data_IF_532496201323
#
_entry.id   IF_532496201323
#
_cell.length_a   1.000
_cell.length_b   1.000
_cell.length_c   1.000
_cell.angle_alpha   90.00
_cell.angle_beta   90.00
_cell.angle_gamma   90.00
#
_symmetry.space_group_name_H-M   'P 1'
#
loop_
_entity.id
_entity.type
_entity.pdbx_description
1 polymer ?
#
# COMPACT_ATOMS: atom_id res chain seq x y z
N UNK A 1 152.05 -71.07 52.96
CA UNK A 1 151.60 -69.75 54.32
C UNK A 1 152.70 -68.79 53.26
N UNK A 2 152.16 -67.50 52.63
CA UNK A 2 152.81 -66.58 52.22
C UNK A 2 152.02 -65.49 52.64
N UNK A 3 152.48 -64.67 53.68
CA UNK A 3 151.69 -63.40 54.00
C UNK A 3 152.32 -62.44 53.11
N UNK A 4 152.19 -61.65 52.19
CA UNK A 4 152.67 -60.35 51.63
C UNK A 4 152.64 -59.42 52.37
N UNK A 5 153.66 -58.83 53.30
CA UNK A 5 153.14 -57.39 53.99
C UNK A 5 152.89 -56.38 53.38
N UNK A 6 152.02 -55.28 53.80
CA UNK A 6 151.68 -54.38 52.98
C UNK A 6 152.42 -52.59 53.37
N UNK A 7 152.75 -52.07 52.38
CA UNK A 7 153.28 -50.79 52.13
C UNK A 7 152.15 -49.56 52.95
N UNK A 8 152.73 -49.14 53.97
CA UNK A 8 151.65 -47.93 55.35
C UNK A 8 151.46 -46.45 53.84
N UNK A 9 152.81 -46.79 53.65
CA UNK A 9 152.60 -45.33 52.42
C UNK A 9 151.01 -45.26 51.87
N UNK A 10 151.45 -46.37 50.82
CA UNK A 10 150.34 -46.13 49.63
C UNK A 10 149.17 -46.65 50.01
N UNK A 11 148.53 -47.16 51.49
CA UNK A 11 147.73 -46.99 52.21
C UNK A 11 146.82 -46.03 52.53
N UNK A 12 147.91 -45.41 52.69
CA UNK A 12 147.41 -44.31 53.20
C UNK A 12 146.54 -42.87 52.24
N UNK A 13 147.36 -43.11 51.03
CA UNK A 13 147.25 -42.21 49.63
C UNK A 13 145.86 -42.67 49.45
N UNK A 14 145.75 -43.95 49.36
CA UNK A 14 144.69 -44.70 49.18
C UNK A 14 143.43 -44.61 49.82
N UNK A 15 143.97 -44.71 51.11
CA UNK A 15 142.25 -43.74 52.19
C UNK A 15 141.71 -42.54 51.62
N UNK A 16 143.14 -41.74 51.84
CA UNK A 16 142.52 -40.31 51.39
C UNK A 16 141.83 -39.85 50.33
N UNK A 17 142.21 -40.49 48.97
CA UNK A 17 141.40 -40.69 47.89
C UNK A 17 140.13 -41.38 47.94
N UNK A 18 139.63 -42.36 48.61
CA UNK A 18 138.69 -43.30 49.02
C UNK A 18 137.76 -42.67 50.40
N UNK A 19 137.95 -41.73 50.59
CA UNK A 19 137.13 -40.48 51.60
C UNK A 19 136.98 -39.42 50.62
N UNK A 20 138.02 -38.79 49.80
CA UNK A 20 137.52 -37.94 48.63
C UNK A 20 136.06 -38.17 47.84
N UNK A 21 136.40 -39.47 47.40
CA UNK A 21 135.55 -40.42 46.77
C UNK A 21 134.11 -40.57 47.17
N UNK A 22 134.24 -41.03 48.40
CA UNK A 22 132.98 -41.45 49.24
C UNK A 22 132.29 -39.65 49.94
N UNK A 23 133.03 -38.81 50.10
CA UNK A 23 132.84 -37.36 49.96
C UNK A 23 132.25 -37.08 48.70
N UNK A 24 132.53 -37.33 47.74
CA UNK A 24 132.37 -36.79 46.10
C UNK A 24 130.99 -37.71 46.14
N UNK A 25 130.42 -38.80 46.49
CA UNK A 25 129.25 -39.44 46.11
C UNK A 25 128.22 -39.13 46.97
N UNK A 26 128.72 -39.15 48.17
CA UNK A 26 127.69 -38.63 49.46
C UNK A 26 127.58 -36.68 48.53
N UNK A 27 127.80 -36.04 48.32
CA UNK A 27 127.84 -34.47 48.02
C UNK A 27 126.93 -35.00 46.93
N UNK A 28 127.16 -36.11 45.82
CA UNK A 28 126.28 -36.43 44.23
C UNK A 28 125.04 -36.70 44.80
N UNK A 29 125.03 -37.86 45.85
CA UNK A 29 123.75 -38.36 46.38
C UNK A 29 122.69 -37.10 47.14
N UNK A 30 123.12 -36.09 47.52
CA UNK A 30 122.69 -35.39 48.40
C UNK A 30 122.22 -33.92 47.21
N UNK A 31 123.06 -33.66 46.29
CA UNK A 31 122.60 -32.83 45.37
C UNK A 31 120.91 -33.76 44.50
N UNK A 32 121.24 -35.02 44.05
CA UNK A 32 120.44 -35.86 43.53
C UNK A 32 119.12 -35.83 44.43
N UNK A 33 119.09 -35.74 45.76
CA UNK A 33 117.69 -36.25 46.80
C UNK A 33 117.32 -34.55 46.69
N UNK A 34 118.11 -33.43 46.44
CA UNK A 34 117.95 -32.23 46.69
C UNK A 34 117.08 -31.63 45.51
N UNK A 35 117.67 -31.79 43.96
CA UNK A 35 117.36 -32.06 42.75
C UNK A 35 115.18 -32.55 42.74
N UNK A 36 115.72 -34.09 43.67
CA UNK A 36 114.38 -35.13 43.16
C UNK A 36 113.51 -34.21 44.15
N UNK A 37 113.28 -33.24 45.42
CA UNK A 37 112.84 -32.83 46.25
C UNK A 37 112.65 -31.58 45.56
N UNK A 38 113.15 -30.54 44.98
CA UNK A 38 112.47 -29.80 44.35
C UNK A 38 111.42 -29.92 43.23
N UNK A 39 112.73 -30.97 42.39
CA UNK A 39 110.99 -31.61 41.04
C UNK A 39 109.81 -31.58 42.07
N UNK A 40 109.79 -32.85 42.88
CA UNK A 40 108.22 -32.71 43.79
C UNK A 40 107.67 -31.61 43.91
N UNK A 41 108.74 -31.04 44.72
CA UNK A 41 108.15 -29.71 45.09
C UNK A 41 107.54 -28.58 43.74
N UNK A 42 108.13 -28.55 42.79
CA UNK A 42 107.87 -28.29 41.53
C UNK A 42 106.52 -28.29 41.16
N UNK A 43 106.21 -30.01 40.51
CA UNK A 43 105.28 -30.81 40.22
C UNK A 43 103.74 -30.70 41.55
N UNK A 44 103.96 -30.29 42.74
CA UNK A 44 102.82 -30.37 43.68
C UNK A 44 102.74 -28.27 43.60
N UNK A 45 103.23 -28.07 43.13
CA UNK A 45 103.38 -26.00 43.31
C UNK A 45 102.38 -26.34 41.88
N UNK A 46 102.69 -27.11 40.73
CA UNK A 46 102.01 -27.21 39.69
C UNK A 46 100.50 -27.42 39.80
N UNK A 47 100.32 -28.96 40.24
CA UNK A 47 99.22 -29.26 40.68
C UNK A 47 98.62 -28.15 41.48
N UNK A 48 98.86 -27.63 42.86
CA UNK A 48 98.09 -26.59 42.91
C UNK A 48 98.00 -25.37 42.50
N UNK A 49 98.59 -24.89 41.79
CA UNK A 49 98.24 -24.02 40.38
C UNK A 49 96.80 -24.25 39.44
N UNK A 50 97.12 -25.36 39.01
CA UNK A 50 95.93 -26.24 38.22
C UNK A 50 94.54 -26.24 39.14
N UNK A 51 94.80 -27.03 40.34
CA UNK A 51 93.78 -26.76 41.17
C UNK A 51 93.10 -25.62 41.73
N UNK A 52 93.98 -24.66 41.46
CA UNK A 52 93.32 -23.19 42.10
C UNK A 52 92.63 -22.42 40.76
N UNK A 53 93.00 -22.77 39.85
CA UNK A 53 92.18 -22.10 38.53
C UNK A 53 91.13 -22.71 38.29
N UNK A 54 91.24 -23.99 38.26
CA UNK A 54 89.58 -24.85 38.11
C UNK A 54 89.01 -24.11 39.30
N UNK A 55 88.81 -24.13 40.81
CA UNK A 55 88.27 -23.57 41.32
C UNK A 55 87.87 -22.18 41.38
N UNK A 56 88.65 -21.52 40.49
CA UNK A 56 87.83 -20.38 40.21
C UNK A 56 87.10 -19.98 39.10
N UNK A 57 87.41 -21.05 38.19
CA UNK A 57 86.40 -21.29 37.31
C UNK A 57 85.59 -21.97 37.67
N UNK A 58 85.25 -22.57 38.44
CA UNK A 58 84.52 -23.17 39.21
C UNK A 58 82.99 -22.01 39.80
N UNK A 59 83.98 -21.22 40.31
CA UNK A 59 82.94 -19.99 40.95
C UNK A 59 82.46 -19.31 39.74
N UNK A 60 83.09 -19.15 38.93
CA UNK A 60 82.77 -18.19 37.90
C UNK A 60 81.21 -18.76 37.40
N UNK A 61 81.81 -19.80 36.77
CA UNK A 61 80.46 -20.37 36.15
C UNK A 61 79.30 -20.58 37.30
N UNK A 62 79.57 -20.59 38.52
CA UNK A 62 78.01 -20.80 39.77
C UNK A 62 77.46 -19.44 39.65
N UNK A 63 78.75 -18.34 40.06
CA UNK A 63 78.45 -17.03 39.56
C UNK A 63 76.90 -16.77 38.48
N UNK A 64 77.82 -16.89 37.28
CA UNK A 64 76.90 -16.72 36.39
C UNK A 64 75.53 -18.18 36.02
N UNK A 65 75.56 -19.35 36.79
CA UNK A 65 74.69 -19.62 36.87
C UNK A 65 73.38 -18.73 37.73
N UNK A 66 73.58 -18.54 38.76
CA UNK A 66 72.84 -18.05 39.58
C UNK A 66 71.98 -16.92 38.85
N UNK A 67 73.05 -15.93 37.87
CA UNK A 67 72.86 -14.90 37.51
C UNK A 67 71.45 -15.19 36.47
N UNK A 68 71.93 -15.89 35.32
CA UNK A 68 71.01 -16.56 34.96
C UNK A 68 70.07 -17.02 35.43
N UNK A 69 69.67 -18.41 36.46
CA UNK A 69 68.42 -18.40 36.40
C UNK A 69 67.67 -17.24 37.53
N UNK A 70 68.64 -15.99 37.95
CA UNK A 70 67.28 -14.57 38.41
C UNK A 70 66.77 -13.96 36.93
N UNK A 71 67.70 -14.26 36.23
CA UNK A 71 66.97 -13.65 34.72
C UNK A 71 65.76 -14.39 34.44
N UNK A 72 66.19 -15.65 34.43
CA UNK A 72 64.73 -16.74 34.01
C UNK A 72 63.54 -16.30 34.91
N UNK A 73 64.08 -16.55 36.40
CA UNK A 73 63.11 -15.74 37.26
C UNK A 73 61.87 -14.90 36.81
N UNK A 74 62.58 -13.84 36.77
CA UNK A 74 61.92 -12.77 36.40
C UNK A 74 61.43 -12.43 35.15
N UNK A 75 62.09 -13.17 34.02
CA UNK A 75 61.86 -13.27 32.90
C UNK A 75 60.65 -13.73 32.79
N UNK A 76 60.06 -15.05 33.63
CA UNK A 76 58.58 -15.93 33.93
C UNK A 76 57.82 -15.14 34.36
N UNK A 77 58.20 -14.30 35.84
CA UNK A 77 57.04 -13.20 35.88
C UNK A 77 56.80 -12.15 35.13
N UNK A 78 57.34 -11.51 34.38
CA UNK A 78 56.99 -10.27 33.55
C UNK A 78 56.21 -11.36 32.15
N UNK A 79 56.69 -12.12 31.85
CA UNK A 79 55.35 -13.05 31.08
C UNK A 79 54.33 -13.24 31.65
N UNK A 80 54.27 -13.93 32.80
CA UNK A 80 52.75 -13.90 33.67
C UNK A 80 52.18 -12.75 33.51
N UNK A 81 52.24 -11.84 33.88
CA UNK A 81 52.33 -10.29 34.38
C UNK A 81 51.62 -10.16 32.69
N UNK A 82 52.30 -10.10 31.75
CA UNK A 82 51.95 -9.63 30.34
C UNK A 82 50.88 -10.97 29.50
N UNK A 83 50.85 -12.26 30.27
CA UNK A 83 49.83 -12.81 29.54
C UNK A 83 48.36 -12.80 30.37
N UNK A 84 48.72 -12.41 31.98
CA UNK A 84 47.13 -11.66 32.36
C UNK A 84 46.93 -10.70 32.15
N UNK A 85 47.43 -9.70 31.66
CA UNK A 85 47.22 -8.47 31.24
C UNK A 85 46.43 -8.59 29.74
N UNK A 86 47.02 -8.98 28.94
CA UNK A 86 46.47 -10.01 27.82
C UNK A 86 45.19 -10.52 27.77
N UNK A 87 45.13 -11.43 28.67
CA UNK A 87 44.05 -12.40 28.87
C UNK A 87 42.58 -11.36 29.49
N UNK A 88 42.97 -10.57 30.28
CA UNK A 88 42.34 -9.08 30.48
C UNK A 88 41.04 -8.22 29.77
N UNK A 89 42.39 -8.01 28.66
CA UNK A 89 42.24 -7.21 27.67
C UNK A 89 41.44 -7.99 26.46
N UNK A 90 41.62 -9.52 26.52
CA UNK A 90 40.60 -10.40 25.48
C UNK A 90 39.23 -10.17 25.99
N UNK A 91 39.03 -10.54 26.83
CA UNK A 91 37.84 -10.60 27.66
C UNK A 91 36.77 -9.28 27.82
N UNK A 92 37.69 -8.31 27.87
CA UNK A 92 36.78 -7.10 27.66
C UNK A 92 36.54 -6.62 26.41
N UNK A 93 37.35 -6.93 25.25
CA UNK A 93 36.97 -6.95 24.04
C UNK A 93 35.73 -8.05 23.67
N UNK A 94 36.15 -8.96 24.39
CA UNK A 94 34.79 -10.24 24.01
C UNK A 94 33.34 -9.70 24.17
N UNK A 95 33.15 -9.04 25.72
CA UNK A 95 32.39 -8.45 26.43
C UNK A 95 31.65 -7.33 25.63
N UNK A 96 32.73 -6.45 24.57
CA UNK A 96 32.15 -5.24 24.16
C UNK A 96 31.72 -5.72 22.34
N UNK A 97 31.84 -6.79 21.84
CA UNK A 97 31.79 -7.51 20.68
C UNK A 97 30.52 -8.27 21.14
N UNK A 98 30.01 -8.76 22.17
CA UNK A 98 28.79 -9.74 22.46
C UNK A 98 28.04 -8.16 22.53
N UNK A 99 27.98 -7.14 23.11
CA UNK A 99 27.14 -5.55 22.94
C UNK A 99 26.86 -4.87 21.71
N UNK A 100 27.67 -5.03 21.19
CA UNK A 100 27.50 -4.70 19.62
C UNK A 100 27.01 -5.26 18.70
N UNK A 101 27.05 -6.40 18.78
CA UNK A 101 26.40 -7.75 17.93
C UNK A 101 24.56 -7.58 18.60
N UNK A 102 23.96 -7.61 19.77
CA UNK A 102 23.03 -7.10 20.42
C UNK A 102 22.46 -5.80 19.81
N UNK A 103 23.28 -4.68 19.59
CA UNK A 103 22.76 -3.57 18.67
C UNK A 103 22.76 -3.41 17.67
N UNK A 104 23.70 -4.45 16.89
CA UNK A 104 23.23 -4.85 15.39
C UNK A 104 21.80 -5.79 15.03
N UNK A 105 21.83 -6.25 16.01
CA UNK A 105 20.60 -7.42 15.56
C UNK A 105 18.98 -6.37 16.16
N UNK A 106 19.09 -5.61 17.19
CA UNK A 106 18.07 -3.97 17.59
C UNK A 106 17.75 -3.37 15.91
N UNK A 107 19.55 -2.98 15.44
CA UNK A 107 19.14 -1.88 14.46
C UNK A 107 18.79 -2.82 13.04
N UNK A 108 18.92 -3.94 12.71
CA UNK A 108 18.01 -5.15 11.60
C UNK A 108 16.79 -4.92 11.61
N UNK A 109 16.36 -4.96 12.84
CA UNK A 109 14.68 -5.29 13.36
C UNK A 109 14.07 -4.03 12.93
N UNK A 110 14.58 -2.57 13.40
CA UNK A 110 14.29 -1.68 13.70
C UNK A 110 14.11 -1.19 12.07
N UNK A 111 15.12 -1.54 10.83
CA UNK A 111 15.32 -0.87 9.72
C UNK A 111 13.79 -2.35 8.62
N UNK A 112 13.63 -3.04 9.55
CA UNK A 112 12.79 -4.20 8.51
C UNK A 112 11.65 -3.29 8.56
N UNK A 113 11.12 -2.80 10.12
CA UNK A 113 9.95 -2.24 10.38
C UNK A 113 9.95 -0.91 9.76
N UNK A 114 10.90 -0.07 9.52
CA UNK A 114 10.96 1.15 8.86
C UNK A 114 10.95 0.76 7.03
N UNK A 115 11.24 -0.38 6.23
CA UNK A 115 10.89 -0.80 5.48
C UNK A 115 9.02 -1.02 4.81
N UNK A 116 8.72 -1.60 5.78
CA UNK A 116 7.65 -2.16 5.86
C UNK A 116 6.65 -1.03 6.13
N UNK A 117 6.81 -0.06 6.88
CA UNK A 117 5.76 1.54 7.48
C UNK A 117 6.14 2.13 5.43
N UNK A 118 7.56 2.14 4.87
CA UNK A 118 7.57 2.84 3.51
C UNK A 118 6.96 2.21 2.42
N UNK A 119 6.42 0.87 2.56
CA UNK A 119 5.80 -0.26 1.47
C UNK A 119 3.87 0.57 1.90
N UNK A 120 3.84 0.70 3.30
CA UNK A 120 2.34 1.10 3.71
C UNK A 120 2.09 2.46 3.12
N UNK A 121 3.34 3.12 2.91
CA UNK A 121 2.64 4.50 2.80
C UNK A 121 2.72 4.92 1.62
N UNK A 122 3.79 4.03 0.95
CA UNK A 122 3.35 4.18 -0.91
C UNK A 122 2.08 3.50 -1.78
N UNK A 123 1.90 2.14 -0.43
CA UNK A 123 0.03 1.78 -1.13
C UNK A 123 -0.36 3.02 -0.64
N UNK A 124 -0.87 3.33 0.07
CA UNK A 124 -1.61 4.56 1.08
C UNK A 124 -1.77 5.78 -0.25
N UNK A 125 -0.32 6.61 -0.57
CA UNK A 125 -0.08 7.50 -1.72
C UNK A 125 -0.51 6.99 -2.78
N UNK A 126 -0.76 6.03 -3.33
CA UNK A 126 -1.48 5.40 -4.13
C UNK A 126 -2.56 5.72 -4.03
N UNK A 127 -3.21 4.87 -3.57
CA UNK A 127 -4.73 4.87 -2.93
C UNK A 127 -5.60 6.41 -2.90
N UNK A 128 -4.81 7.79 -2.18
CA UNK A 128 -5.07 9.07 -2.30
C UNK A 128 -5.32 9.33 -3.67
N UNK A 129 -4.32 9.12 -4.72
CA UNK A 129 -4.25 9.81 -6.05
C UNK A 129 -5.25 9.20 -6.94
N UNK A 130 -5.37 8.11 -6.77
CA UNK A 130 -7.12 7.50 -7.31
C UNK A 130 -8.36 7.92 -6.81
N UNK A 131 -8.69 8.04 -5.57
CA UNK A 131 -9.38 8.69 -4.73
C UNK A 131 -9.48 10.30 -5.10
N UNK A 132 -8.57 10.72 -5.67
CA UNK A 132 -8.26 12.12 -5.87
C UNK A 132 -9.34 12.33 -7.77
N UNK A 133 -8.02 11.58 -8.26
CA UNK A 133 -8.67 11.43 -9.80
C UNK A 133 -10.59 10.73 -10.01
N UNK A 134 -10.96 10.01 -8.72
CA UNK A 134 -12.58 9.90 -8.73
C UNK A 134 -13.23 10.82 -8.56
N UNK A 135 -12.68 11.49 -7.52
CA UNK A 135 -13.52 13.06 -6.99
C UNK A 135 -13.62 13.93 -8.08
N UNK A 136 -12.03 13.96 -8.57
CA UNK A 136 -11.97 15.11 -9.63
C UNK A 136 -13.04 14.83 -11.23
N UNK A 137 -13.16 13.37 -11.72
CA UNK A 137 -14.39 13.16 -12.37
C UNK A 137 -15.28 13.00 -11.60
N UNK A 138 -15.92 12.82 -10.73
CA UNK A 138 -17.24 13.28 -10.66
C UNK A 138 -17.29 14.45 -10.09
N UNK A 139 -17.39 15.47 -9.68
CA UNK A 139 -17.12 16.58 -10.05
C UNK A 139 -17.48 17.33 -11.73
N UNK A 140 -16.54 16.84 -12.23
CA UNK A 140 -17.06 17.02 -13.57
C UNK A 140 -18.34 16.64 -13.96
N UNK A 141 -18.79 15.43 -13.66
CA UNK A 141 -20.22 14.88 -14.03
C UNK A 141 -21.11 15.26 -13.57
N UNK A 142 -21.13 15.82 -12.59
CA UNK A 142 -21.80 16.64 -11.53
C UNK A 142 -22.09 18.23 -12.19
N UNK A 143 -21.13 18.62 -12.84
CA UNK A 143 -21.02 20.02 -13.60
C UNK A 143 -21.76 19.61 -15.00
N UNK A 144 -21.77 18.52 -15.21
CA UNK A 144 -22.51 17.86 -16.63
C UNK A 144 -23.86 18.32 -16.22
N UNK A 145 -24.51 17.31 -15.30
CA UNK A 145 -25.85 16.86 -14.99
C UNK A 145 -26.35 18.45 -14.59
N UNK A 146 -25.96 18.98 -13.32
CA UNK A 146 -26.25 20.64 -13.35
C UNK A 146 -26.56 21.52 -14.69
N UNK A 147 -26.10 21.29 -15.64
CA UNK A 147 -25.91 21.80 -16.98
C UNK A 147 -27.05 21.22 -17.69
N UNK A 148 -27.80 19.61 -18.05
CA UNK A 148 -28.41 19.57 -18.71
C UNK A 148 -29.56 19.59 -17.37
N UNK A 149 -29.67 19.69 -16.42
CA UNK A 149 -30.99 20.29 -15.28
C UNK A 149 -31.41 21.64 -15.93
N UNK A 150 -30.39 22.52 -16.24
CA UNK A 150 -30.63 24.11 -16.65
C UNK A 150 -31.27 23.94 -17.83
N UNK A 151 -30.46 23.07 -19.01
CA UNK A 151 -31.59 22.83 -20.61
C UNK A 151 -32.99 22.37 -20.42
N UNK A 152 -33.07 21.57 -19.45
CA UNK A 152 -34.33 20.62 -19.03
C UNK A 152 -35.10 22.35 -18.62
N UNK A 153 -34.94 22.63 -17.87
CA UNK A 153 -35.43 22.91 -17.08
C UNK A 153 -36.34 24.54 -18.31
N UNK A 154 -35.39 24.92 -18.92
CA UNK A 154 -35.32 26.06 -20.18
C UNK A 154 -36.35 25.72 -21.46
N UNK A 155 -35.89 24.86 -21.13
CA UNK A 155 -36.98 23.74 -22.33
C UNK A 155 -38.72 24.12 -21.86
N UNK A 156 -38.45 22.96 -20.48
CA UNK A 156 -39.83 23.15 -19.42
C UNK A 156 -40.69 24.78 -19.93
N UNK A 157 -39.52 25.89 -19.20
CA UNK A 157 -40.51 26.85 -19.31
C UNK A 157 -40.71 27.63 -21.14
N UNK A 158 -39.87 27.20 -21.66
CA UNK A 158 -40.13 27.11 -23.32
C UNK A 158 -41.79 26.56 -23.41
N UNK A 159 -41.61 25.34 -22.99
CA UNK A 159 -42.91 24.52 -23.30
C UNK A 159 -43.99 25.09 -22.80
N UNK A 160 -44.07 25.67 -21.79
CA UNK A 160 -45.18 26.37 -21.04
C UNK A 160 -45.43 27.27 -21.67
N UNK A 161 -44.36 28.57 -22.41
CA UNK A 161 -44.57 29.74 -23.01
C UNK A 161 -45.33 29.61 -24.34
N UNK A 162 -45.00 28.21 -24.97
CA UNK A 162 -45.83 27.98 -26.31
C UNK A 162 -47.19 27.70 -25.46
N UNK A 163 -47.71 26.69 -24.86
CA UNK A 163 -48.89 26.40 -24.10
C UNK A 163 -49.87 27.61 -23.71
N UNK A 164 -48.99 28.19 -23.38
CA UNK A 164 -49.60 29.53 -22.96
C UNK A 164 -49.98 30.45 -24.31
N UNK A 165 -49.15 30.85 -25.10
CA UNK A 165 -49.33 31.69 -26.17
C UNK A 165 -50.33 30.93 -27.60
N UNK A 166 -49.91 29.70 -27.06
CA UNK A 166 -50.80 29.18 -28.45
C UNK A 166 -52.37 29.20 -29.16
N UNK A 167 -53.13 29.46 -27.54
CA UNK A 167 -54.68 29.92 -27.71
C UNK A 167 -54.78 31.56 -28.73
N UNK A 168 -53.89 32.42 -28.55
CA UNK A 168 -53.58 33.33 -29.18
C UNK A 168 -53.36 33.20 -30.27
N UNK A 169 -52.42 32.63 -30.42
CA UNK A 169 -52.12 32.67 -32.05
C UNK A 169 -52.94 32.05 -32.70
N UNK A 170 -53.44 30.89 -32.17
CA UNK A 170 -54.81 30.24 -32.85
C UNK A 170 -55.76 31.19 -33.50
N UNK A 171 -55.91 32.12 -32.08
CA UNK A 171 -57.09 33.06 -32.49
C UNK A 171 -56.63 34.21 -33.31
N UNK A 172 -55.42 34.32 -33.36
CA UNK A 172 -54.78 35.66 -34.40
C UNK A 172 -54.86 35.28 -35.98
N UNK A 173 -54.04 33.89 -36.25
CA UNK A 173 -54.02 33.29 -37.07
C UNK A 173 -54.87 32.23 -38.12
N UNK A 174 -56.46 32.21 -37.33
CA UNK A 174 -57.24 31.65 -37.82
C UNK A 174 -58.47 32.70 -38.28
N UNK A 175 -57.95 32.84 -39.98
CA UNK A 175 -58.93 33.15 -40.67
C UNK A 175 -60.36 32.69 -40.81
N UNK A 176 -60.35 31.61 -40.24
CA UNK A 176 -61.48 30.90 -39.69
C UNK A 176 -62.03 31.27 -38.91
N UNK A 177 -61.57 32.07 -37.57
CA UNK A 177 -62.84 32.65 -36.48
C UNK A 177 -63.63 33.49 -36.98
N UNK A 178 -63.62 34.69 -37.58
CA UNK A 178 -64.64 35.28 -38.24
C UNK A 178 -65.65 34.74 -39.01
N UNK A 179 -64.80 33.66 -39.22
CA UNK A 179 -65.98 32.62 -40.89
C UNK A 179 -67.05 31.70 -39.44
N UNK A 180 -66.33 31.28 -38.93
CA UNK A 180 -67.04 30.35 -37.56
C UNK A 180 -67.62 30.81 -37.09
N UNK A 181 -67.48 31.96 -36.56
CA UNK A 181 -68.28 33.02 -35.89
C UNK A 181 -69.50 33.84 -36.62
N UNK A 182 -69.85 34.07 -38.20
CA UNK A 182 -70.77 34.74 -38.99
C UNK A 182 -71.66 32.78 -39.25
N UNK A 183 -71.11 31.83 -39.26
CA UNK A 183 -71.35 30.38 -39.98
C UNK A 183 -72.40 30.05 -38.70
N UNK A 184 -72.01 29.99 -37.33
CA UNK A 184 -72.60 29.93 -36.49
C UNK A 184 -74.24 30.94 -35.78
N UNK A 185 -73.54 31.76 -36.06
CA UNK A 185 -74.72 32.81 -35.49
C UNK A 185 -75.88 32.55 -36.65
N UNK A 186 -76.20 32.16 -37.44
CA UNK A 186 -77.60 31.87 -38.39
C UNK A 186 -77.64 30.35 -37.62
N UNK A 187 -77.01 29.51 -37.25
CA UNK A 187 -77.24 28.68 -36.69
C UNK A 187 -77.88 28.69 -34.98
N UNK A 188 -77.35 29.46 -34.44
CA UNK A 188 -77.70 30.15 -33.20
C UNK A 188 -79.34 30.73 -33.16
N UNK A 189 -79.50 31.61 -34.12
CA UNK A 189 -80.63 31.92 -34.27
C UNK A 189 -81.90 30.95 -34.50
N UNK A 190 -81.13 30.39 -35.51
CA UNK A 190 -82.59 29.11 -35.90
C UNK A 190 -82.91 28.28 -34.92
N UNK A 191 -81.83 27.75 -33.78
CA UNK A 191 -82.28 26.79 -32.55
C UNK A 191 -82.93 28.09 -32.06
N UNK A 192 -82.84 28.87 -31.64
CA UNK A 192 -83.38 30.05 -30.76
C UNK A 192 -84.97 30.23 -31.48
N UNK A 193 -84.97 30.23 -32.56
CA UNK A 193 -86.40 30.31 -33.29
C UNK A 193 -87.06 28.98 -32.91
N UNK A 194 -86.38 27.81 -33.45
CA UNK A 194 -87.23 26.50 -32.96
C UNK A 194 -87.42 26.06 -31.76
N UNK A 195 -86.70 27.10 -30.49
CA UNK A 195 -87.06 26.59 -28.93
C UNK A 195 -88.19 27.96 -28.82
N UNK A 196 -88.68 28.50 -29.52
CA UNK A 196 -89.92 29.67 -29.72
C UNK A 196 -90.97 29.09 -30.34
N UNK A 197 -90.35 28.41 -31.22
CA UNK A 197 -91.68 27.65 -31.98
C UNK A 197 -92.24 26.06 -30.69
N UNK A 198 -91.05 25.86 -30.66
CA UNK A 198 -91.07 24.66 -29.60
C UNK A 198 -92.58 24.80 -28.20
N UNK A 199 -91.87 26.52 -27.80
CA UNK A 199 -92.80 26.73 -26.92
C UNK A 199 -94.39 27.22 -27.01
N UNK A 200 -94.26 28.18 -28.09
CA UNK A 200 -95.53 28.33 -28.86
C UNK A 200 -96.48 27.28 -29.26
N UNK A 201 -95.99 26.16 -29.81
CA UNK A 201 -96.60 25.11 -30.13
C UNK A 201 -97.42 24.51 -28.53
N UNK A 202 -96.72 24.34 -27.27
CA UNK A 202 -97.06 23.70 -26.38
C UNK A 202 -98.43 24.96 -25.52
N UNK A 203 -98.24 26.46 -25.85
CA UNK A 203 -99.44 26.74 -25.53
C UNK A 203 -100.24 26.61 -25.86
N UNK A 204 -100.31 26.89 -27.42
CA UNK A 204 -101.46 26.38 -28.72
C UNK A 204 -101.88 25.02 -28.21
N UNK A 205 -101.22 24.30 -27.91
CA UNK A 205 -101.92 22.88 -27.32
C UNK A 205 -103.08 22.78 -26.14
N UNK A 206 -102.18 23.74 -24.96
CA UNK A 206 -103.10 23.73 -24.14
C UNK A 206 -104.47 24.54 -24.48
N UNK A 207 -104.16 25.46 -24.95
CA UNK A 207 -105.42 26.06 -25.40
C UNK A 207 -106.23 24.97 -26.25
N UNK A 208 -106.44 24.08 -27.14
CA UNK A 208 -106.69 23.31 -28.05
C UNK A 208 -107.12 22.21 -26.80
N UNK A 209 -106.52 21.80 -26.04
CA UNK A 209 -106.89 20.60 -25.40
C UNK A 209 -107.93 21.28 -24.11
N UNK A 210 -108.06 22.57 -24.05
CA UNK A 210 -109.05 23.13 -23.28
C UNK A 210 -110.64 23.25 -24.11
N UNK A 211 -109.97 23.50 -25.41
CA UNK A 211 -111.06 23.59 -26.10
C UNK A 211 -111.81 21.94 -26.67
N UNK A 212 -110.98 20.75 -26.52
CA UNK A 212 -111.28 19.72 -27.27
C UNK A 212 -112.07 19.25 -25.76
N UNK A 213 -111.41 19.50 -24.53
CA UNK A 213 -112.07 18.93 -23.49
C UNK A 213 -113.45 19.21 -23.00
N UNK A 214 -113.90 20.69 -22.89
CA UNK A 214 -114.96 21.41 -22.98
C UNK A 214 -115.85 21.91 -23.80
N UNK A 215 -115.75 21.94 -24.99
CA UNK A 215 -116.42 22.72 -26.03
C UNK A 215 -117.30 21.59 -27.25
N UNK A 216 -115.78 20.57 -27.32
CA UNK A 216 -116.20 19.33 -28.19
C UNK A 216 -117.19 18.47 -27.46
N UNK A 217 -118.39 18.32 -27.26
CA UNK A 217 -119.50 17.40 -27.10
C UNK A 217 -119.73 16.36 -28.19
N UNK A 218 -119.26 16.21 -29.09
CA UNK A 218 -119.65 14.89 -30.22
C UNK A 218 -118.48 13.75 -29.98
N UNK A 219 -116.97 13.95 -29.30
CA UNK A 219 -116.00 13.31 -29.39
C UNK A 219 -116.35 12.28 -27.86
N UNK A 220 -116.07 11.23 -27.70
CA UNK A 220 -115.68 10.34 -26.75
C UNK A 220 -115.12 10.85 -25.97
N UNK A 221 -115.17 10.52 -24.33
CA UNK A 221 -114.21 10.72 -23.98
C UNK A 221 -112.57 10.37 -24.04
N UNK A 222 -112.36 8.87 -24.08
CA UNK A 222 -111.41 8.42 -24.77
C UNK A 222 -110.58 8.55 -26.04
N UNK A 223 -111.40 8.84 -26.83
CA UNK A 223 -110.88 9.48 -28.12
C UNK A 223 -110.62 11.25 -28.10
N UNK A 224 -111.29 11.97 -27.29
CA UNK A 224 -110.21 13.38 -26.85
C UNK A 224 -109.22 12.99 -26.25
N UNK A 225 -108.65 11.92 -25.42
CA UNK A 225 -107.81 11.48 -24.76
C UNK A 225 -106.65 10.85 -25.44
N UNK A 226 -106.97 10.14 -26.29
CA UNK A 226 -106.12 9.75 -27.61
C UNK A 226 -105.89 10.49 -28.21
N UNK A 227 -106.50 11.43 -29.37
CA UNK A 227 -105.84 12.88 -29.73
C UNK A 227 -105.19 13.58 -29.29
N UNK A 228 -105.52 14.04 -27.79
CA UNK A 228 -104.55 14.71 -27.04
C UNK A 228 -103.22 14.40 -26.83
N UNK A 229 -103.27 13.09 -26.34
CA UNK A 229 -101.81 12.12 -26.41
C UNK A 229 -100.75 12.07 -27.40
N UNK A 230 -101.73 11.97 -28.65
CA UNK A 230 -100.97 11.95 -30.08
C UNK A 230 -100.17 13.46 -30.07
N UNK A 231 -101.02 14.31 -30.25
CA UNK A 231 -100.54 15.76 -30.13
C UNK A 231 -99.83 16.31 -29.12
N UNK A 232 -99.49 15.66 -28.05
CA UNK A 232 -98.77 15.87 -26.79
C UNK A 232 -97.29 15.16 -27.15
N UNK A 233 -97.03 14.26 -27.81
CA UNK A 233 -95.97 13.65 -28.28
C UNK A 233 -95.19 13.63 -29.80
N UNK A 234 -96.24 14.12 -30.38
CA UNK A 234 -95.96 14.97 -31.82
C UNK A 234 -94.88 15.27 -32.21
N UNK A 235 -94.45 16.66 -31.29
CA UNK A 235 -93.18 17.21 -31.31
C UNK A 235 -91.43 16.35 -31.13
N UNK A 236 -91.70 15.23 -29.67
CA UNK A 236 -90.87 14.55 -29.84
C UNK A 236 -90.43 13.44 -31.37
N UNK A 237 -91.93 12.92 -31.67
CA UNK A 237 -91.54 11.89 -32.54
C UNK A 237 -91.19 12.53 -33.99
N UNK A 238 -91.84 13.68 -34.46
CA UNK A 238 -91.54 14.19 -35.58
C UNK A 238 -90.06 14.50 -36.24
N UNK A 239 -89.48 15.05 -34.90
CA UNK A 239 -88.12 15.32 -34.81
C UNK A 239 -87.33 14.11 -35.43
N UNK A 240 -87.51 13.03 -35.02
CA UNK A 240 -86.51 11.91 -35.00
C UNK A 240 -87.29 11.14 -36.45
N UNK A 241 -88.33 11.11 -37.26
CA UNK A 241 -89.54 11.00 -38.06
C UNK A 241 -88.40 11.61 -39.55
N UNK A 242 -88.11 13.19 -39.27
CA UNK A 242 -87.69 14.13 -40.10
C UNK A 242 -86.25 13.38 -40.22
N UNK A 243 -85.18 13.71 -39.02
CA UNK A 243 -84.26 12.91 -39.49
C UNK A 243 -83.78 11.42 -39.97
N UNK A 244 -84.77 10.69 -40.38
CA UNK A 244 -84.68 9.18 -40.68
C UNK A 244 -85.12 10.09 -41.64
N UNK A 245 -86.26 10.16 -42.59
CA UNK A 245 -86.78 10.53 -43.73
C UNK A 245 -85.79 11.71 -44.34
N UNK A 246 -85.28 12.46 -43.99
CA UNK A 246 -83.95 13.32 -44.29
C UNK A 246 -82.69 12.22 -44.80
N UNK A 247 -82.16 11.24 -43.94
CA UNK A 247 -81.16 10.56 -44.21
C UNK A 247 -81.29 9.35 -45.23
N UNK A 248 -82.86 9.23 -45.28
CA UNK A 248 -83.11 8.29 -46.38
C UNK A 248 -83.25 9.19 -47.42
N UNK A 249 -83.70 10.01 -47.45
CA UNK A 249 -83.86 10.68 -48.68
C UNK A 249 -82.44 10.81 -49.50
N UNK A 250 -81.78 11.63 -48.57
CA UNK A 250 -80.09 11.73 -49.14
C UNK A 250 -79.09 10.46 -49.43
N UNK A 251 -79.58 9.56 -48.87
CA UNK A 251 -79.27 8.14 -49.43
C UNK A 251 -80.17 7.51 -50.65
N UNK A 252 -80.69 7.68 -50.44
CA UNK A 252 -81.62 7.25 -52.26
C UNK A 252 -81.46 8.17 -53.10
N UNK A 253 -80.85 9.84 -52.61
CA UNK A 253 -80.15 10.83 -53.86
C UNK A 253 -79.34 10.21 -54.28
N UNK A 254 -78.39 10.13 -53.12
CA UNK A 254 -77.16 9.36 -53.44
C UNK A 254 -77.19 8.35 -54.30
N UNK A 255 -77.60 7.41 -54.30
CA UNK A 255 -77.71 6.26 -54.47
C UNK A 255 -78.50 6.15 -56.04
N UNK A 256 -79.11 7.29 -56.72
CA UNK A 256 -79.88 7.50 -57.94
C UNK A 256 -78.62 8.13 -58.68
N UNK A 257 -78.22 9.34 -58.01
CA UNK A 257 -76.83 10.20 -58.36
C UNK A 257 -75.69 9.05 -58.38
N UNK A 258 -75.08 7.77 -58.38
CA UNK A 258 -74.52 6.86 -58.42
C UNK A 258 -74.76 5.70 -59.53
N UNK A 259 -76.50 6.09 -59.83
CA UNK A 259 -76.42 4.85 -60.69
C UNK A 259 -76.59 5.55 -61.84
N UNK A 260 -76.70 7.26 -61.90
CA UNK A 260 -77.05 7.70 -63.42
C UNK A 260 -75.43 7.68 -64.18
N UNK A 261 -74.34 7.48 -63.44
CA UNK A 261 -73.32 7.45 -64.44
C UNK A 261 -72.49 6.46 -64.61
N UNK A 262 -73.39 5.17 -63.99
CA UNK A 262 -73.57 3.65 -64.77
C UNK A 262 -73.95 2.90 -66.13
N UNK A 263 -74.38 4.15 -66.65
CA UNK A 263 -75.62 3.40 -67.87
C UNK A 263 -75.41 4.40 -69.08
N UNK A 264 -74.55 4.76 -69.07
CA UNK A 264 -74.10 5.13 -70.47
C UNK A 264 -72.78 4.63 -71.04
N UNK A 265 -72.48 3.24 -71.68
CA UNK A 265 -71.78 2.70 -72.81
C UNK A 265 -72.79 2.06 -73.60
#
# INVERSE_FOLDING_TARGET
MGGRQSNPVANWFNDIADRARRAAEAAAARARQLAEQAMQQARVAEQNAQVNSIRSRRNDMLNKNNDLQTRIYNKRNLLRSDSERDTNIIFGLNANIDVQKNENAKIEYENKNLKDIKNNNDEYNAAVNVAGGISNNLKNRISLILNQEKIYTAIQNENNTIVDTMPELIKQYSSDNPRIDYEKKPLSDLDNVNTILFILYYVLFLIFSFIIIFFNQAASKYSKFAILFILLVYPLVINKIQKVLYLGLVTLYLTLENNVYHNTN
#
